data_IF_141458634888
#
_entry.id   IF_141458634888
#
_cell.length_a   1.000
_cell.length_b   1.000
_cell.length_c   1.000
_cell.angle_alpha   90.00
_cell.angle_beta   90.00
_cell.angle_gamma   90.00
#
_symmetry.space_group_name_H-M   'P 1'
#
loop_
_entity.id
_entity.type
_entity.pdbx_description
1 polymer ?
#
# COMPACT_ATOMS: atom_id res chain seq x y z
N UNK A 1 15.39 11.64 -21.96
CA UNK A 1 14.61 11.11 -20.76
C UNK A 1 13.41 11.76 -21.01
N UNK A 2 12.45 11.55 -21.96
CA UNK A 2 11.19 12.58 -21.86
C UNK A 2 10.06 11.88 -21.14
N UNK A 3 9.91 13.16 -20.16
CA UNK A 3 8.78 12.88 -18.82
C UNK A 3 7.77 12.93 -20.21
N UNK A 4 7.00 12.07 -20.67
CA UNK A 4 5.71 11.59 -21.35
C UNK A 4 4.91 12.62 -20.66
N UNK A 5 4.22 13.65 -20.47
CA UNK A 5 3.07 14.01 -20.00
C UNK A 5 1.75 13.07 -19.80
N UNK A 6 1.77 12.52 -19.03
CA UNK A 6 0.47 12.07 -18.27
C UNK A 6 -0.68 12.80 -18.37
N UNK A 7 -1.74 12.66 -18.83
CA UNK A 7 -2.93 13.73 -18.58
C UNK A 7 -2.76 14.54 -17.18
N UNK A 8 -2.72 16.10 -17.24
CA UNK A 8 -2.67 16.46 -15.67
C UNK A 8 -3.97 15.97 -15.25
N UNK A 9 -4.26 15.49 -14.25
CA UNK A 9 -5.04 15.17 -12.99
C UNK A 9 -5.94 16.28 -13.15
N UNK A 10 -5.46 17.79 -12.95
CA UNK A 10 -6.10 18.78 -13.03
C UNK A 10 -7.38 19.28 -13.89
N UNK A 11 -7.86 18.33 -15.05
CA UNK A 11 -8.98 19.05 -15.57
C UNK A 11 -10.15 17.75 -15.48
N UNK A 12 -9.97 16.93 -14.08
CA UNK A 12 -10.87 16.11 -14.32
C UNK A 12 -11.48 16.05 -12.68
N UNK A 13 -11.27 17.05 -12.32
CA UNK A 13 -11.86 17.39 -10.73
C UNK A 13 -12.31 18.62 -10.96
N UNK A 14 -13.94 18.65 -9.90
CA UNK A 14 -14.47 19.66 -10.07
C UNK A 14 -13.58 20.93 -8.85
N UNK A 15 -14.08 22.10 -9.10
CA UNK A 15 -12.84 22.71 -8.60
C UNK A 15 -13.29 23.19 -7.15
N UNK A 16 -14.72 22.62 -6.81
CA UNK A 16 -15.22 23.13 -5.75
C UNK A 16 -14.71 22.22 -4.54
N UNK A 17 -14.34 21.97 -3.07
CA UNK A 17 -14.17 20.93 -2.40
C UNK A 17 -14.95 20.45 -1.49
N UNK A 18 -15.04 19.54 -0.79
CA UNK A 18 -16.38 19.59 0.01
C UNK A 18 -16.07 20.54 1.67
N UNK A 19 -14.68 20.76 1.87
CA UNK A 19 -14.07 21.61 3.10
C UNK A 19 -12.57 21.70 2.43
N UNK A 20 -11.98 22.49 3.42
CA UNK A 20 -10.83 23.17 3.43
C UNK A 20 -9.92 21.38 3.84
N UNK A 21 -9.21 21.45 2.86
CA UNK A 21 -8.00 20.00 3.09
C UNK A 21 -7.19 20.23 4.27
N UNK A 22 -6.98 19.45 4.69
CA UNK A 22 -5.83 19.26 6.25
C UNK A 22 -5.31 17.74 5.98
N UNK A 23 -4.34 17.41 5.75
CA UNK A 23 -3.76 16.56 5.98
C UNK A 23 -2.64 16.50 7.61
N UNK A 24 -2.82 14.71 8.00
CA UNK A 24 -2.80 15.07 9.59
C UNK A 24 -1.73 13.45 9.47
N UNK A 25 -0.18 13.95 9.56
CA UNK A 25 0.72 12.98 9.10
C UNK A 25 0.92 11.84 10.57
N UNK A 26 0.99 10.83 10.82
CA UNK A 26 1.33 10.29 12.28
C UNK A 26 2.76 10.24 12.49
N UNK A 27 3.03 9.97 13.19
CA UNK A 27 4.74 9.79 13.85
C UNK A 27 5.03 8.92 12.92
N UNK A 28 6.02 9.61 12.05
CA UNK A 28 7.21 8.72 10.59
C UNK A 28 6.56 8.63 9.86
N UNK A 29 5.34 9.65 9.44
CA UNK A 29 4.72 9.24 8.17
C UNK A 29 5.15 10.95 7.55
N UNK A 30 5.70 11.66 8.19
CA UNK A 30 6.18 13.16 7.72
C UNK A 30 6.62 13.13 6.71
N UNK A 31 7.32 12.37 6.00
CA UNK A 31 8.49 12.57 4.93
C UNK A 31 7.18 11.96 3.68
N UNK A 32 6.55 11.06 3.97
CA UNK A 32 5.21 10.61 2.97
C UNK A 32 4.74 11.80 2.66
N UNK A 33 3.87 11.72 3.62
CA UNK A 33 2.99 13.36 3.70
C UNK A 33 3.60 14.24 3.48
N UNK A 34 4.35 14.87 3.25
CA UNK A 34 5.11 15.72 2.97
C UNK A 34 5.22 15.76 1.40
N UNK A 35 5.42 14.51 1.01
CA UNK A 35 5.36 14.57 -0.59
C UNK A 35 4.05 14.47 -0.98
N UNK A 36 3.28 13.74 -0.76
CA UNK A 36 1.54 13.84 -0.92
C UNK A 36 1.44 15.59 -1.22
N UNK A 37 1.62 15.99 0.01
CA UNK A 37 1.40 17.46 0.21
C UNK A 37 2.08 18.35 -0.69
N UNK A 38 3.40 18.20 -1.37
CA UNK A 38 3.46 18.63 -2.79
C UNK A 38 3.18 18.80 -3.97
N UNK A 39 2.30 17.45 -4.20
CA UNK A 39 1.86 16.79 -4.94
C UNK A 39 0.18 17.84 -5.12
N UNK A 40 -0.26 17.93 -4.24
CA UNK A 40 -1.74 18.75 -3.91
C UNK A 40 -1.40 20.29 -4.14
N UNK A 41 -0.44 20.34 -3.35
CA UNK A 41 0.13 22.29 -3.80
C UNK A 41 0.22 22.42 -5.25
N UNK A 42 0.80 21.52 -5.84
CA UNK A 42 1.28 22.23 -7.05
C UNK A 42 0.00 22.02 -8.06
N UNK A 43 -0.85 20.59 -7.89
CA UNK A 43 -2.05 20.53 -8.99
C UNK A 43 -3.28 21.21 -8.36
N UNK A 44 -3.37 22.17 -7.29
CA UNK A 44 -4.41 23.11 -6.55
C UNK A 44 -3.71 24.64 -7.57
N UNK A 45 -2.43 24.90 -7.15
CA UNK A 45 -1.98 25.95 -7.80
C UNK A 45 -1.87 25.74 -9.38
N UNK A 46 -1.92 25.20 -9.91
CA UNK A 46 -2.36 24.80 -11.34
C UNK A 46 -3.68 25.00 -11.73
N UNK A 47 -4.76 24.02 -11.19
CA UNK A 47 -6.18 24.14 -11.40
C UNK A 47 -6.62 26.44 -10.91
N UNK A 48 -6.03 26.95 -9.95
CA UNK A 48 -6.31 27.40 -9.29
C UNK A 48 -6.00 29.03 -10.24
N UNK A 49 -4.75 28.46 -11.41
CA UNK A 49 -4.55 29.38 -12.77
C UNK A 49 -5.15 29.48 -14.13
N UNK A 50 -5.98 27.74 -13.68
CA UNK A 50 -6.90 27.52 -15.31
C UNK A 50 -8.11 28.62 -14.49
N UNK A 51 -8.67 28.70 -13.72
CA UNK A 51 -9.91 28.65 -13.39
C UNK A 51 -10.22 30.63 -12.36
N UNK A 52 -9.60 31.36 -12.71
CA UNK A 52 -8.88 32.68 -12.39
C UNK A 52 -10.36 33.54 -12.23
N UNK A 53 -11.47 33.09 -13.38
CA UNK A 53 -12.57 33.76 -13.06
C UNK A 53 -13.79 32.80 -12.51
N UNK A 54 -13.76 31.13 -11.74
CA UNK A 54 -14.48 30.94 -10.63
C UNK A 54 -14.05 31.62 -9.52
N UNK A 55 -15.27 31.37 -8.89
CA UNK A 55 -15.07 31.51 -7.61
C UNK A 55 -14.15 30.17 -6.62
N UNK A 56 -12.87 30.16 -6.57
CA UNK A 56 -12.49 29.37 -5.64
C UNK A 56 -12.78 29.54 -4.58
N UNK A 57 -12.93 28.35 -3.20
CA UNK A 57 -13.26 28.48 -2.21
C UNK A 57 -11.84 28.72 -1.47
N UNK A 58 -12.12 29.95 -0.59
CA UNK A 58 -10.98 30.35 0.62
C UNK A 58 -10.36 29.88 0.69
N UNK A 59 -8.90 29.79 0.82
CA UNK A 59 -7.85 29.15 1.55
C UNK A 59 -7.72 27.04 0.75
N UNK A 60 -8.70 27.53 -0.68
CA UNK A 60 -8.22 26.40 -1.83
C UNK A 60 -6.91 26.53 -1.70
N UNK A 61 -5.92 26.99 -2.07
CA UNK A 61 -4.67 27.73 -2.37
C UNK A 61 -3.74 27.32 -1.24
N UNK A 62 -3.07 26.97 -0.84
CA UNK A 62 -2.50 27.03 0.75
C UNK A 62 -0.62 26.55 0.28
N UNK A 63 -0.12 27.08 1.01
CA UNK A 63 1.60 26.43 0.98
C UNK A 63 1.53 25.40 2.06
N UNK A 64 0.80 25.42 2.35
CA UNK A 64 0.70 23.49 3.17
C UNK A 64 -0.29 23.16 3.39
N UNK A 65 -0.77 22.44 2.89
CA UNK A 65 -2.37 21.22 3.62
C UNK A 65 -2.07 20.48 5.05
N UNK A 66 -0.48 20.03 4.90
CA UNK A 66 0.17 19.53 6.55
C UNK A 66 -0.45 20.47 7.65
N UNK A 67 -1.33 19.88 8.53
CA UNK A 67 -1.97 20.06 9.71
C UNK A 67 -0.55 19.69 11.52
N UNK A 68 -0.70 21.06 11.61
CA UNK A 68 0.31 20.82 13.24
C UNK A 68 -0.11 19.74 14.29
N UNK A 69 0.45 18.79 14.43
CA UNK A 69 0.21 17.90 15.33
C UNK A 69 1.14 17.67 16.22
N UNK A 70 0.75 17.51 17.79
CA UNK A 70 1.84 16.71 18.50
C UNK A 70 1.07 15.70 19.30
N UNK A 71 2.35 14.52 19.82
CA UNK A 71 2.06 13.59 20.22
C UNK A 71 3.00 13.15 21.06
N UNK A 72 2.29 14.13 22.24
CA UNK A 72 3.65 13.94 23.51
C UNK A 72 3.30 12.74 24.28
N UNK A 73 4.39 12.64 24.80
CA UNK A 73 4.67 11.00 25.60
C UNK A 73 5.42 10.86 27.01
N UNK A 74 4.44 10.56 27.90
CA UNK A 74 4.72 10.63 29.18
C UNK A 74 5.60 9.98 29.99
N UNK A 75 6.87 10.08 31.28
CA UNK A 75 7.65 9.09 31.65
C UNK A 75 6.63 7.64 31.65
N UNK A 76 5.62 7.33 32.36
CA UNK A 76 4.58 6.73 32.34
C UNK A 76 4.52 5.59 30.85
N UNK A 77 4.93 6.18 29.90
CA UNK A 77 4.23 5.50 28.61
C UNK A 77 2.95 6.30 28.29
N UNK A 78 2.06 6.90 28.92
CA UNK A 78 0.71 7.31 28.50
C UNK A 78 1.19 8.23 27.43
N UNK A 79 0.13 8.73 26.06
CA UNK A 79 0.39 9.35 25.66
C UNK A 79 -0.93 10.38 25.08
N UNK A 80 -0.60 11.40 24.40
CA UNK A 80 -1.92 12.72 24.29
C UNK A 80 -1.51 13.26 22.58
N UNK A 81 -3.02 13.41 22.49
CA UNK A 81 -2.81 14.03 20.91
C UNK A 81 -3.32 15.74 20.89
N UNK A 82 -2.70 16.03 20.04
CA UNK A 82 -2.86 17.25 20.38
C UNK A 82 -2.74 18.31 18.84
N UNK A 83 -3.53 19.26 18.60
CA UNK A 83 -4.00 20.07 17.65
C UNK A 83 -3.25 21.74 17.64
N UNK A 84 -2.08 21.55 17.27
CA UNK A 84 -1.49 23.78 17.50
C UNK A 84 -2.46 24.22 16.82
N UNK A 85 -3.43 23.69 15.60
CA UNK A 85 -4.11 25.01 15.07
C UNK A 85 -5.98 24.11 15.12
N UNK A 86 -6.66 25.38 14.65
CA UNK A 86 -8.18 25.17 14.57
C UNK A 86 -8.47 23.89 13.04
N UNK A 87 -8.90 22.70 13.00
CA UNK A 87 -9.63 22.44 12.12
C UNK A 87 -10.97 22.28 11.92
N UNK A 88 -11.70 23.37 12.90
CA UNK A 88 -12.98 23.49 12.33
C UNK A 88 -13.36 23.58 11.13
N UNK A 89 -14.29 22.86 10.92
CA UNK A 89 -14.60 22.66 8.51
C UNK A 89 -14.19 22.14 8.02
N UNK A 90 -12.81 21.37 8.55
CA UNK A 90 -11.88 20.81 7.22
C UNK A 90 -12.39 19.58 6.88
N UNK A 91 -11.90 19.25 6.02
CA UNK A 91 -11.98 17.81 5.31
C UNK A 91 -10.48 16.71 5.62
N UNK A 92 -10.70 16.08 6.90
CA UNK A 92 -9.00 15.68 7.63
C UNK A 92 -9.11 14.12 6.83
N UNK A 93 -7.46 14.28 6.55
CA UNK A 93 -6.86 13.14 6.03
C UNK A 93 -5.85 12.75 6.84
N UNK A 94 -5.60 11.68 7.77
CA UNK A 94 -4.90 11.09 8.34
C UNK A 94 -4.19 9.75 7.85
N UNK A 95 -2.64 9.99 7.72
CA UNK A 95 -2.09 9.00 7.10
C UNK A 95 -0.91 8.38 8.27
N UNK A 96 -1.25 7.12 8.51
CA UNK A 96 -0.40 6.42 9.20
C UNK A 96 -0.19 5.30 8.79
N UNK A 97 0.98 4.78 9.21
CA UNK A 97 1.77 3.81 9.10
C UNK A 97 1.77 3.37 10.29
N UNK A 98 1.31 2.13 10.66
CA UNK A 98 1.32 0.87 11.74
C UNK A 98 2.24 0.46 11.95
N UNK A 99 3.15 -0.12 10.82
CA UNK A 99 4.38 -1.13 10.55
C UNK A 99 6.01 -0.31 11.09
N UNK A 100 5.51 0.83 11.22
CA UNK A 100 6.83 1.65 11.57
C UNK A 100 7.56 1.33 13.06
N UNK A 101 8.56 0.86 12.53
CA UNK A 101 9.42 0.29 13.56
C UNK A 101 10.62 0.87 14.76
N UNK A 102 10.51 2.17 13.47
CA UNK A 102 11.69 3.33 13.80
C UNK A 102 11.71 4.29 15.03
N UNK A 103 10.36 4.17 14.90
CA UNK A 103 9.85 5.40 16.38
C UNK A 103 10.28 5.08 17.48
N UNK A 104 10.95 5.35 18.53
CA UNK A 104 11.09 5.38 19.64
C UNK A 104 10.68 6.02 20.55
N UNK A 105 10.29 5.44 22.46
CA UNK A 105 10.11 6.39 23.03
C UNK A 105 10.51 6.24 24.54
N UNK A 106 10.67 7.02 25.32
CA UNK A 106 10.98 6.37 26.52
C UNK A 106 10.27 5.91 27.71
N UNK A 107 9.58 4.86 28.20
CA UNK A 107 9.14 4.60 29.63
C UNK A 107 10.30 4.30 30.19
N UNK A 108 9.88 4.69 32.09
CA UNK A 108 10.32 4.35 33.42
C UNK A 108 11.95 4.75 32.95
N UNK A 109 12.52 5.21 31.96
CA UNK A 109 13.59 5.61 31.75
C UNK A 109 14.36 4.01 31.06
N UNK A 110 13.25 3.44 30.05
CA UNK A 110 13.98 2.67 29.37
C UNK A 110 13.09 3.20 27.87
N UNK A 111 14.31 2.96 26.48
CA UNK A 111 13.75 2.71 25.97
C UNK A 111 13.00 1.79 24.59
N UNK A 112 12.00 2.56 24.03
CA UNK A 112 10.78 1.51 23.57
C UNK A 112 10.71 2.10 22.32
N UNK A 113 10.36 0.73 21.25
CA UNK A 113 10.26 1.12 19.98
C UNK A 113 8.61 0.94 20.16
N UNK A 114 7.72 1.83 19.28
CA UNK A 114 6.76 2.02 18.80
C UNK A 114 6.33 0.37 18.21
N UNK A 115 4.75 0.09 18.97
CA UNK A 115 4.35 -1.61 18.41
C UNK A 115 3.46 -0.93 17.60
N UNK A 116 2.33 -1.89 16.48
CA UNK A 116 0.89 -1.41 16.20
C UNK A 116 0.82 -0.59 16.61
N UNK A 117 0.18 -1.35 18.19
CA UNK A 117 -0.86 -0.61 19.21
C UNK A 117 -0.47 0.82 19.34
N UNK A 118 0.54 0.89 19.47
CA UNK A 118 1.39 2.20 19.56
C UNK A 118 0.79 3.70 18.52
N UNK A 119 1.10 2.81 16.94
CA UNK A 119 0.12 3.86 16.41
C UNK A 119 -1.03 4.21 16.06
N UNK A 120 -1.87 3.04 16.39
CA UNK A 120 -3.05 3.13 16.30
C UNK A 120 -3.78 3.47 17.22
N UNK A 121 -3.23 3.70 18.68
CA UNK A 121 -3.32 4.44 19.96
C UNK A 121 -3.08 6.20 20.03
N UNK A 122 -2.13 6.11 19.09
CA UNK A 122 -2.12 7.76 18.61
C UNK A 122 -2.82 8.18 17.70
N UNK A 123 -3.28 7.24 16.43
CA UNK A 123 -4.28 7.74 15.34
C UNK A 123 -5.60 7.87 16.39
N UNK A 124 -6.24 7.27 17.32
CA UNK A 124 -7.45 7.26 17.90
C UNK A 124 -7.12 8.83 18.97
N UNK A 125 -6.25 8.92 19.28
CA UNK A 125 -6.01 10.18 20.26
C UNK A 125 -6.03 11.46 19.52
N UNK A 126 -5.43 11.65 18.23
CA UNK A 126 -5.86 12.76 16.88
C UNK A 126 -7.08 12.57 16.82
N UNK A 127 -7.70 11.53 16.47
CA UNK A 127 -9.10 11.68 15.79
C UNK A 127 -10.26 11.91 17.16
N UNK A 128 -9.56 11.77 18.51
CA UNK A 128 -10.52 12.37 19.38
C UNK A 128 -10.47 13.65 19.76
N UNK A 129 -9.06 14.15 19.48
CA UNK A 129 -8.53 15.59 19.41
C UNK A 129 -9.51 16.27 18.35
N UNK A 130 -9.71 16.11 17.05
CA UNK A 130 -10.25 16.51 15.78
C UNK A 130 -11.65 16.26 15.93
N UNK A 131 -12.50 15.21 16.74
CA UNK A 131 -13.67 15.10 16.71
C UNK A 131 -14.88 16.41 17.26
N UNK A 132 -15.80 16.49 16.42
CA UNK A 132 -17.09 17.36 16.42
C UNK A 132 -16.33 19.17 15.89
N UNK A 133 -15.34 19.04 15.41
CA UNK A 133 -14.64 20.51 14.86
C UNK A 133 -14.21 19.76 13.48
N UNK A 134 -13.91 18.91 12.85
CA UNK A 134 -13.49 18.56 11.50
C UNK A 134 -15.33 18.26 10.76
N UNK A 135 -15.11 18.36 9.73
CA UNK A 135 -16.33 18.45 8.63
C UNK A 135 -16.36 16.63 8.06
N UNK A 136 -15.09 16.04 7.94
CA UNK A 136 -15.23 14.76 7.53
C UNK A 136 -13.98 14.15 8.69
N UNK A 137 -13.55 12.75 8.07
CA UNK A 137 -12.24 12.27 9.10
C UNK A 137 -12.46 11.02 7.67
N UNK A 138 -11.15 11.35 6.92
CA UNK A 138 -10.76 9.68 6.38
C UNK A 138 -9.65 9.56 6.82
N UNK A 139 -9.40 8.10 6.86
CA UNK A 139 -8.20 7.50 7.67
C UNK A 139 -7.39 6.76 6.51
N UNK A 140 -6.15 6.77 6.16
CA UNK A 140 -5.22 6.38 5.12
C UNK A 140 -4.61 5.29 5.82
N UNK A 141 -4.62 4.18 6.15
CA UNK A 141 -3.90 3.40 6.80
C UNK A 141 -3.57 2.01 5.89
N UNK A 142 -2.74 2.22 4.96
CA UNK A 142 -2.23 2.03 3.84
C UNK A 142 -1.82 0.03 4.60
N UNK A 143 -1.11 -0.21 5.42
CA UNK A 143 -0.93 -1.48 6.06
C UNK A 143 -1.77 -1.44 7.04
N UNK A 144 -3.42 -2.28 7.04
CA UNK A 144 -4.64 -2.34 7.80
C UNK A 144 -4.00 -3.28 8.96
N UNK A 145 -4.23 -2.31 10.07
CA UNK A 145 -4.06 -2.71 11.63
C UNK A 145 -4.64 -4.21 12.10
N UNK A 146 -4.05 -5.39 12.47
CA UNK A 146 -4.55 -6.59 12.31
C UNK A 146 -5.56 -7.05 11.17
N UNK A 147 -4.83 -6.16 10.00
CA UNK A 147 -5.85 -7.10 8.61
C UNK A 147 -5.39 -8.73 8.22
N UNK A 148 -4.46 -9.32 8.98
CA UNK A 148 -4.17 -10.66 9.09
C UNK A 148 -5.01 -11.43 10.47
N UNK A 149 -5.46 -10.49 11.15
CA UNK A 149 -7.28 -11.20 12.24
C UNK A 149 -8.20 -11.05 11.84
N UNK A 150 -8.57 -11.75 10.62
CA UNK A 150 -9.58 -11.15 9.74
C UNK A 150 -10.64 -11.85 10.12
N UNK A 151 -10.69 -13.18 10.38
CA UNK A 151 -11.41 -14.29 10.43
C UNK A 151 -11.23 -15.07 11.73
N UNK A 152 -12.50 -15.28 12.75
CA UNK A 152 -12.60 -16.40 13.52
C UNK A 152 -12.17 -17.85 13.63
N UNK A 153 -11.39 -18.77 14.23
CA UNK A 153 -11.54 -19.43 14.22
C UNK A 153 -11.31 -20.83 15.35
N UNK A 154 -12.33 -21.07 15.91
CA UNK A 154 -12.23 -21.45 17.43
C UNK A 154 -12.55 -20.38 18.40
N UNK A 155 -11.82 -19.84 19.57
CA UNK A 155 -11.74 -19.47 20.79
C UNK A 155 -11.03 -17.93 20.30
N UNK A 156 -10.51 -17.23 19.16
CA UNK A 156 -9.54 -16.85 18.53
C UNK A 156 -10.41 -15.20 18.60
N UNK A 157 -9.51 -13.60 18.71
CA UNK A 157 -9.86 -12.57 19.09
C UNK A 157 -10.84 -12.13 17.47
N UNK A 158 -10.75 -11.43 17.19
CA UNK A 158 -11.36 -10.63 15.96
C UNK A 158 -11.17 -9.04 15.78
N UNK A 159 -9.49 -9.05 15.75
CA UNK A 159 -8.99 -7.60 16.16
C UNK A 159 -9.23 -6.74 15.37
N UNK A 160 -9.09 -6.86 13.75
CA UNK A 160 -9.67 -6.60 12.85
C UNK A 160 -10.85 -5.60 12.63
N UNK A 161 -12.15 -6.43 13.19
CA UNK A 161 -13.30 -6.25 12.82
C UNK A 161 -13.33 -4.94 13.96
N UNK A 162 -13.29 -5.25 14.94
CA UNK A 162 -12.89 -4.51 16.56
C UNK A 162 -12.21 -3.16 16.33
N UNK A 163 -11.36 -2.99 15.27
CA UNK A 163 -10.90 -1.79 14.98
C UNK A 163 -11.26 -1.32 14.40
N UNK A 164 -12.20 -1.48 13.01
CA UNK A 164 -13.03 -1.03 11.96
C UNK A 164 -14.37 -0.53 12.92
N UNK A 165 -15.06 -1.00 13.50
CA UNK A 165 -16.29 -0.49 14.60
C UNK A 165 -15.72 0.06 15.40
N UNK A 166 -14.41 0.40 15.96
CA UNK A 166 -14.27 1.51 17.15
C UNK A 166 -13.66 2.58 15.87
N UNK A 167 -13.05 2.67 14.99
CA UNK A 167 -12.86 3.43 14.28
C UNK A 167 -14.02 4.76 13.84
N UNK A 168 -15.19 3.67 13.42
CA UNK A 168 -16.65 4.04 12.65
C UNK A 168 -17.32 4.77 13.76
N UNK A 169 -16.96 4.19 15.26
CA UNK A 169 -17.96 4.81 16.55
C UNK A 169 -17.27 6.44 16.72
N UNK A 170 -16.01 5.73 16.78
CA UNK A 170 -15.47 7.65 16.54
C UNK A 170 -15.62 8.58 15.83
N UNK A 171 -16.15 8.14 14.35
CA UNK A 171 -16.90 9.37 13.61
C UNK A 171 -15.98 9.32 12.35
N UNK A 172 -15.02 8.13 11.82
CA UNK A 172 -14.44 8.00 11.11
C UNK A 172 -15.38 7.66 9.67
N UNK A 173 -15.32 8.32 8.44
CA UNK A 173 -15.96 8.31 7.69
C UNK A 173 -15.66 7.74 6.60
N UNK A 174 -14.26 7.67 6.36
CA UNK A 174 -13.97 6.62 5.56
C UNK A 174 -12.30 6.24 5.37
N UNK A 175 -12.12 5.18 5.34
CA UNK A 175 -10.94 4.26 5.43
C UNK A 175 -10.15 3.74 3.94
N UNK A 176 -9.19 4.03 3.72
CA UNK A 176 -8.55 3.32 2.82
C UNK A 176 -7.43 2.47 3.09
N UNK A 177 -7.08 1.70 3.09
CA UNK A 177 -6.14 0.61 2.96
C UNK A 177 -5.69 0.24 0.96
N UNK A 178 -4.66 -0.54 2.06
CA UNK A 178 -4.00 -1.35 0.42
C UNK A 178 -4.26 -2.31 0.62
N UNK A 179 -3.97 -3.26 -0.76
CA UNK A 179 -4.35 -4.75 -0.85
C UNK A 179 -4.73 -5.52 0.70
N UNK A 180 -5.68 -4.96 1.06
CA UNK A 180 -6.29 -5.80 2.70
C UNK A 180 -6.33 -7.33 1.97
N UNK A 181 -5.35 -7.83 3.19
CA UNK A 181 -5.26 -9.56 3.37
C UNK A 181 -6.55 -9.98 2.91
N UNK A 182 -7.58 -9.45 3.48
CA UNK A 182 -8.55 -9.97 3.35
C UNK A 182 -9.93 -8.91 2.79
N UNK A 183 -10.47 -8.36 2.22
CA UNK A 183 -11.19 -7.50 1.53
C UNK A 183 -12.92 -6.89 2.17
N UNK A 184 -13.30 -8.63 2.46
CA UNK A 184 -14.49 -8.60 3.05
C UNK A 184 -14.83 -8.62 4.83
N UNK A 185 -13.28 -7.94 5.15
CA UNK A 185 -13.16 -7.13 6.57
C UNK A 185 -14.45 -5.89 6.58
N UNK A 186 -14.34 -5.38 5.65
CA UNK A 186 -15.44 -4.40 5.48
C UNK A 186 -16.48 -4.65 5.54
N UNK A 187 -17.24 -5.76 5.68
CA UNK A 187 -18.30 -6.09 6.42
C UNK A 187 -19.00 -5.99 7.90
N UNK A 188 -17.72 -5.56 8.42
CA UNK A 188 -17.99 -5.45 10.02
C UNK A 188 -18.55 -4.25 10.25
N UNK A 189 -18.74 -2.94 9.16
CA UNK A 189 -18.65 -1.57 8.96
C UNK A 189 -19.03 -0.93 7.80
N UNK A 190 -20.76 -2.00 7.47
CA UNK A 190 -21.87 -1.51 6.34
C UNK A 190 -21.84 -0.19 6.21
N UNK A 191 -21.83 0.67 7.09
CA UNK A 191 -22.32 2.33 6.66
C UNK A 191 -21.04 3.17 6.80
N UNK A 192 -20.03 2.78 6.30
CA UNK A 192 -18.64 3.25 6.82
C UNK A 192 -17.85 3.56 5.27
N UNK A 193 -17.25 4.29 5.07
CA UNK A 193 -16.69 4.49 3.57
C UNK A 193 -15.58 3.00 3.82
N UNK A 194 -15.45 2.44 2.96
CA UNK A 194 -14.32 1.11 3.12
C UNK A 194 -13.66 0.85 1.38
N UNK A 195 -12.54 1.51 1.35
CA UNK A 195 -11.44 1.60 0.02
C UNK A 195 -10.65 -0.18 -0.05
N UNK A 196 -10.39 -0.46 -0.44
CA UNK A 196 -8.80 -1.35 -0.51
C UNK A 196 -8.49 -0.95 -1.63
N UNK A 197 -7.50 -0.37 -2.00
CA UNK A 197 -6.79 -0.21 -3.34
C UNK A 197 -5.54 -1.28 -3.82
N UNK A 198 -5.46 -1.56 -5.13
CA UNK A 198 -4.08 -2.51 -5.25
C UNK A 198 -2.97 -1.15 -5.97
N UNK A 199 -2.02 -1.56 -6.22
CA UNK A 199 -0.87 -0.66 -6.53
C UNK A 199 -0.18 -1.47 -7.54
N UNK A 200 -1.15 -2.17 -8.33
CA UNK A 200 -0.59 -2.67 -10.43
C UNK A 200 -0.25 -1.76 -10.84
N UNK A 201 -1.03 -0.76 -11.27
CA UNK A 201 -0.26 0.35 -12.22
C UNK A 201 1.12 0.60 -11.72
N UNK A 202 1.30 1.18 -10.79
CA UNK A 202 2.21 1.79 -10.08
C UNK A 202 3.27 0.42 -10.07
N UNK A 203 2.90 -0.80 -9.73
CA UNK A 203 4.26 -2.18 -10.13
C UNK A 203 4.56 -2.14 -11.59
N UNK A 204 3.43 -2.43 -12.25
CA UNK A 204 3.96 -2.70 -13.93
C UNK A 204 4.35 -1.42 -14.45
N UNK A 205 4.10 -0.24 -14.26
CA UNK A 205 5.10 1.41 -14.15
C UNK A 205 6.56 0.71 -13.55
N UNK A 206 6.70 0.81 -12.64
CA UNK A 206 8.26 0.28 -12.32
C UNK A 206 8.98 -0.61 -12.65
N UNK A 207 8.31 -2.01 -13.02
CA UNK A 207 9.03 -2.97 -13.65
C UNK A 207 8.98 -2.73 -15.28
N UNK A 208 8.13 -1.98 -16.53
CA UNK A 208 8.76 -1.63 -17.01
C UNK A 208 9.71 -0.46 -17.72
N UNK A 209 9.82 0.73 -16.33
CA UNK A 209 10.81 1.60 -16.31
C UNK A 209 12.15 1.01 -15.57
N UNK A 210 12.00 -0.03 -15.75
CA UNK A 210 13.55 -1.03 -14.76
C UNK A 210 14.04 -1.97 -15.83
N UNK A 211 13.22 -2.43 -16.86
CA UNK A 211 13.32 -3.81 -17.33
C UNK A 211 13.49 -3.29 -18.91
N UNK A 212 14.09 -3.06 -20.02
CA UNK A 212 14.09 -2.82 -21.28
C UNK A 212 14.03 -4.12 -21.96
N UNK A 213 13.91 -5.07 -22.02
CA UNK A 213 13.84 -6.57 -22.82
C UNK A 213 12.70 -7.22 -22.42
N UNK A 214 11.17 -6.43 -21.78
CA UNK A 214 10.45 -7.54 -21.42
C UNK A 214 9.47 -7.58 -22.73
N UNK A 215 9.16 -8.87 -23.07
CA UNK A 215 7.95 -9.73 -23.60
C UNK A 215 6.57 -9.92 -23.15
N UNK A 216 5.93 -9.37 -23.02
CA UNK A 216 4.74 -9.70 -22.33
C UNK A 216 3.45 -9.91 -23.38
N UNK A 217 3.46 -11.44 -22.89
CA UNK A 217 2.64 -13.21 -23.74
C UNK A 217 2.79 -13.93 -23.29
N UNK A 218 1.95 -14.37 -23.84
CA UNK A 218 1.84 -15.86 -22.89
C UNK A 218 2.66 -16.83 -23.25
N UNK A 219 3.51 -16.81 -24.09
CA UNK A 219 4.83 -17.27 -24.79
C UNK A 219 6.31 -17.12 -23.87
N UNK A 220 6.17 -15.65 -22.91
CA UNK A 220 7.65 -15.20 -22.75
C UNK A 220 7.05 -14.70 -21.34
N UNK A 221 5.68 -14.86 -20.54
CA UNK A 221 5.48 -14.24 -19.30
C UNK A 221 4.56 -15.05 -18.55
N UNK A 222 4.67 -14.97 -17.42
CA UNK A 222 3.95 -16.20 -16.42
C UNK A 222 3.76 -15.03 -15.13
N UNK A 223 2.14 -14.86 -14.52
CA UNK A 223 1.94 -14.39 -13.49
C UNK A 223 1.83 -15.27 -12.57
N UNK A 224 2.48 -15.33 -10.99
CA UNK A 224 2.62 -16.65 -9.86
C UNK A 224 2.22 -16.01 -8.68
N UNK A 225 0.86 -16.75 -8.58
CA UNK A 225 0.50 -17.02 -7.14
C UNK A 225 1.06 -17.70 -5.90
N UNK A 226 1.91 -17.18 -4.93
CA UNK A 226 2.31 -18.06 -3.97
C UNK A 226 2.07 -18.87 -3.37
N UNK A 227 0.30 -18.56 -2.99
CA UNK A 227 -0.63 -19.77 -2.40
C UNK A 227 -1.73 -19.61 -2.81
N UNK A 228 -2.91 -19.99 -2.21
CA UNK A 228 -4.12 -19.91 -2.45
C UNK A 228 -4.72 -18.65 -1.99
N UNK A 229 -4.32 -18.42 -1.28
CA UNK A 229 -4.95 -16.42 -0.43
C UNK A 229 -4.72 -15.56 -1.83
N UNK A 230 -3.33 -15.31 -2.34
CA UNK A 230 -2.80 -14.55 -3.35
C UNK A 230 -3.75 -14.72 -4.85
N UNK A 231 -4.39 -15.90 -4.56
CA UNK A 231 -5.53 -16.21 -6.34
C UNK A 231 -6.00 -14.67 -6.92
N UNK A 232 -6.58 -14.47 -6.15
CA UNK A 232 -7.64 -12.84 -6.79
C UNK A 232 -6.61 -11.94 -7.11
N UNK A 233 -5.64 -11.98 -6.32
CA UNK A 233 -4.67 -10.87 -6.62
C UNK A 233 -4.03 -10.91 -8.12
N UNK A 234 -3.39 -12.34 -8.12
CA UNK A 234 -2.51 -12.92 -9.25
C UNK A 234 -3.52 -13.08 -10.27
N UNK A 235 -4.73 -13.23 -10.41
CA UNK A 235 -5.88 -13.22 -11.37
C UNK A 235 -5.76 -11.94 -11.86
N UNK A 236 -5.89 -10.94 -11.24
CA UNK A 236 -6.68 -9.66 -11.48
C UNK A 236 -5.18 -9.06 -12.23
N UNK A 237 -3.67 -9.21 -11.66
CA UNK A 237 -2.70 -8.50 -12.44
C UNK A 237 -2.61 -9.31 -14.16
N UNK A 238 -2.80 -11.05 -14.11
CA UNK A 238 -2.90 -11.26 -15.10
C UNK A 238 -3.35 -11.17 -16.35
N UNK A 239 -4.64 -10.91 -15.70
CA UNK A 239 -5.84 -10.26 -16.63
C UNK A 239 -5.68 -8.88 -17.37
N UNK A 240 -4.89 -8.08 -16.25
CA UNK A 240 -4.49 -6.72 -16.98
C UNK A 240 -3.26 -6.64 -17.80
N UNK A 241 -2.74 -7.62 -17.75
CA UNK A 241 -1.16 -7.87 -18.57
C UNK A 241 -1.45 -8.41 -19.32
N UNK A 242 -2.61 -9.42 -19.87
CA UNK A 242 -3.40 -10.55 -21.07
C UNK A 242 -2.51 -11.15 -20.97
N UNK A 243 -2.01 -12.14 -19.62
CA UNK A 243 -1.42 -13.37 -19.91
C UNK A 243 -1.47 -14.13 -19.10
N UNK A 244 -1.08 -15.41 -19.26
CA UNK A 244 -1.21 -16.65 -18.17
C UNK A 244 -0.87 -16.63 -16.61
N UNK A 245 -1.42 -17.08 -15.73
CA UNK A 245 -1.17 -17.23 -14.45
C UNK A 245 -1.11 -18.64 -13.80
N UNK A 246 0.12 -18.77 -13.00
CA UNK A 246 0.24 -20.05 -12.19
C UNK A 246 0.19 -19.89 -10.79
N UNK A 247 0.03 -21.18 -9.86
CA UNK A 247 -0.36 -20.83 -8.38
C UNK A 247 0.21 -21.96 -7.87
N UNK A 248 0.60 -21.63 -6.98
CA UNK A 248 1.10 -22.84 -6.16
C UNK A 248 0.35 -23.48 -4.93
N UNK A 249 0.20 -24.74 -4.67
CA UNK A 249 -0.88 -25.21 -3.86
C UNK A 249 0.23 -25.66 -2.99
N UNK A 250 -0.20 -25.46 -1.59
CA UNK A 250 0.65 -25.72 -0.23
C UNK A 250 0.27 -26.60 0.30
N UNK A 251 0.05 -27.83 0.57
CA UNK A 251 -0.56 -29.26 1.05
C UNK A 251 -0.26 -29.10 2.96
N UNK A 252 -0.92 -29.22 3.45
CA UNK A 252 -0.94 -28.82 5.17
C UNK A 252 -0.80 -30.04 5.57
N UNK A 253 0.11 -30.57 6.72
CA UNK A 253 -0.86 -31.66 7.47
C UNK A 253 -1.62 -30.94 8.88
N UNK A 254 -2.43 -31.65 8.70
CA UNK A 254 -3.64 -30.99 9.54
C UNK A 254 -3.12 -31.96 10.80
N UNK A 255 -2.42 -32.86 11.29
CA UNK A 255 -2.38 -33.87 12.02
C UNK A 255 -1.49 -33.33 13.10
N UNK A 256 -0.93 -32.13 12.81
CA UNK A 256 -0.02 -31.31 13.56
C UNK A 256 0.09 -30.19 13.35
N UNK A 257 0.55 -29.19 14.66
CA UNK A 257 0.96 -27.52 14.43
C UNK A 257 2.51 -27.56 14.83
N UNK A 258 2.78 -26.63 13.99
CA UNK A 258 4.25 -25.73 14.27
C UNK A 258 4.11 -25.32 15.82
N UNK A 259 5.20 -24.29 16.23
CA UNK A 259 5.33 -23.61 16.98
C UNK A 259 4.48 -22.21 17.21
N UNK A 260 3.95 -21.64 16.01
CA UNK A 260 3.35 -20.85 15.92
C UNK A 260 1.32 -21.18 15.76
N UNK A 261 1.41 -22.37 16.04
CA UNK A 261 0.15 -23.14 15.80
C UNK A 261 -0.17 -22.96 14.65
N UNK A 262 0.42 -23.03 13.33
CA UNK A 262 -0.01 -22.96 12.25
C UNK A 262 -0.01 -24.64 11.89
N UNK A 263 -0.63 -25.23 10.43
CA UNK A 263 -0.64 -26.90 10.25
C UNK A 263 0.78 -26.13 9.13
N UNK A 264 2.05 -27.64 9.45
CA UNK A 264 3.33 -27.15 8.53
C UNK A 264 2.96 -27.75 6.86
N UNK A 265 4.05 -26.83 5.81
CA UNK A 265 3.41 -27.32 4.63
C UNK A 265 4.48 -28.51 4.40
N UNK A 266 3.25 -29.49 4.07
CA UNK A 266 4.89 -30.69 3.98
C UNK A 266 4.40 -31.11 2.04
N UNK A 267 3.81 -30.41 1.43
CA UNK A 267 4.28 -30.47 -0.04
C UNK A 267 3.91 -29.17 -1.08
N UNK A 268 4.51 -28.72 -1.69
CA UNK A 268 4.72 -27.26 -2.56
C UNK A 268 4.47 -28.24 -4.08
N UNK A 269 3.21 -27.72 -4.85
CA UNK A 269 2.73 -28.15 -5.89
C UNK A 269 2.31 -27.50 -6.87
N UNK A 270 2.85 -26.76 -8.26
CA UNK A 270 2.97 -26.10 -9.21
C UNK A 270 1.32 -26.27 -10.11
N UNK A 271 0.63 -25.34 -10.11
CA UNK A 271 -0.08 -25.83 -11.08
C UNK A 271 -0.28 -24.37 -12.02
N UNK A 272 0.08 -24.33 -13.36
CA UNK A 272 0.31 -23.77 -14.58
C UNK A 272 0.49 -24.47 -15.74
N UNK A 273 0.72 -23.47 -16.81
CA UNK A 273 1.33 -24.21 -18.20
C UNK A 273 2.79 -24.05 -17.83
N UNK A 274 3.57 -24.47 -18.69
CA UNK A 274 5.01 -24.43 -18.55
C UNK A 274 5.89 -23.24 -18.45
N UNK A 275 7.16 -23.29 -17.80
CA UNK A 275 7.21 -22.26 -17.49
C UNK A 275 8.98 -21.72 -18.18
N UNK A 276 9.30 -22.75 -18.58
CA UNK A 276 10.52 -22.63 -19.01
C UNK A 276 10.68 -21.45 -20.28
N UNK A 277 11.98 -20.99 -19.73
CA UNK A 277 12.52 -19.66 -20.38
C UNK A 277 11.39 -18.37 -20.57
N UNK A 278 10.95 -18.49 -19.70
CA UNK A 278 9.56 -17.29 -19.39
C UNK A 278 10.22 -16.64 -18.17
N UNK A 279 9.35 -15.16 -18.00
CA UNK A 279 10.15 -14.36 -16.80
C UNK A 279 8.67 -14.74 -15.88
N UNK A 280 8.65 -14.42 -14.89
CA UNK A 280 7.83 -14.91 -14.22
C UNK A 280 7.54 -13.78 -12.85
N UNK A 281 6.02 -13.45 -12.47
CA UNK A 281 6.08 -12.41 -11.88
C UNK A 281 5.04 -12.90 -10.62
N UNK A 282 6.00 -13.18 -9.12
CA UNK A 282 5.15 -13.56 -8.14
C UNK A 282 4.67 -12.75 -7.61
N UNK A 283 3.37 -12.48 -6.79
CA UNK A 283 2.43 -11.32 -6.61
C UNK A 283 1.89 -11.56 -5.29
N UNK A 284 2.32 -10.87 -4.18
CA UNK A 284 1.82 -11.38 -2.94
C UNK A 284 1.01 -10.02 -2.17
N UNK A 285 0.33 -9.86 -1.06
CA UNK A 285 0.11 -8.34 -0.55
C UNK A 285 1.38 -7.63 -0.05
N UNK A 286 2.37 -9.18 0.79
CA UNK A 286 2.78 -8.88 1.92
C UNK A 286 3.94 -9.69 1.81
N UNK A 287 5.63 -9.26 2.12
CA UNK A 287 6.51 -9.92 2.35
C UNK A 287 7.18 -9.67 4.07
N UNK A 288 6.47 -10.75 4.59
CA UNK A 288 6.85 -11.00 5.91
C UNK A 288 8.14 -11.52 6.06
N UNK A 289 7.97 -13.36 6.72
CA UNK A 289 9.18 -13.52 6.69
C UNK A 289 10.19 -14.01 5.16
N UNK A 290 9.44 -13.93 4.34
CA UNK A 290 9.81 -14.20 2.22
C UNK A 290 9.79 -15.29 2.26
N UNK A 291 9.76 -16.36 3.26
CA UNK A 291 9.88 -17.86 2.75
C UNK A 291 9.33 -18.95 1.64
N UNK A 292 7.83 -18.40 1.71
CA UNK A 292 6.90 -18.70 0.56
C UNK A 292 7.25 -18.10 -0.34
N UNK A 293 7.84 -16.55 -1.18
CA UNK A 293 8.52 -16.55 -2.08
C UNK A 293 9.31 -16.58 -2.64
N UNK A 294 10.60 -16.95 -1.55
CA UNK A 294 11.75 -17.92 -2.02
C UNK A 294 11.84 -19.16 -1.96
N UNK A 295 10.61 -19.80 -1.70
CA UNK A 295 10.61 -21.43 -1.66
C UNK A 295 9.91 -21.54 -3.43
N UNK A 296 8.93 -20.68 -3.75
CA UNK A 296 8.36 -20.16 -5.09
C UNK A 296 9.39 -19.92 -5.91
N UNK A 297 10.29 -19.09 -5.89
CA UNK A 297 11.64 -18.16 -6.65
C UNK A 297 12.23 -19.65 -6.92
N UNK A 298 12.23 -20.33 -5.92
CA UNK A 298 13.60 -21.63 -6.29
C UNK A 298 13.03 -22.63 -6.74
N UNK A 299 11.54 -23.28 -6.50
CA UNK A 299 10.94 -23.83 -7.37
C UNK A 299 11.28 -23.60 -9.23
N UNK A 300 10.54 -22.13 -9.61
CA UNK A 300 10.48 -21.69 -10.79
C UNK A 300 11.75 -21.71 -11.51
N UNK A 301 12.89 -21.34 -10.87
CA UNK A 301 14.24 -21.23 -11.67
C UNK A 301 14.68 -22.89 -11.92
N UNK A 302 14.41 -23.60 -10.87
CA UNK A 302 14.98 -25.41 -11.33
C UNK A 302 14.00 -25.69 -12.11
N UNK A 303 13.02 -24.84 -12.72
CA UNK A 303 12.12 -25.64 -13.72
C UNK A 303 12.22 -24.72 -14.86
N UNK A 304 13.25 -24.18 -15.04
CA UNK A 304 14.21 -23.37 -16.06
C UNK A 304 13.46 -21.92 -16.24
N UNK A 305 12.86 -21.25 -15.11
CA UNK A 305 12.26 -19.71 -15.41
C UNK A 305 13.07 -19.11 -15.63
N UNK A 306 13.14 -17.82 -17.19
CA UNK A 306 14.70 -16.91 -17.22
C UNK A 306 15.04 -16.00 -15.96
N UNK A 307 13.60 -15.19 -15.86
CA UNK A 307 13.64 -14.31 -14.48
C UNK A 307 12.73 -14.86 -13.81
N UNK A 308 12.80 -13.99 -12.25
CA UNK A 308 11.86 -14.08 -11.08
C UNK A 308 11.66 -12.73 -11.08
N UNK A 309 10.32 -11.96 -10.88
CA UNK A 309 10.31 -10.70 -9.87
C UNK A 309 9.56 -10.86 -9.22
N UNK A 310 9.57 -10.23 -7.88
CA UNK A 310 8.85 -10.70 -6.60
C UNK A 310 8.12 -8.79 -6.61
N UNK A 311 6.83 -9.38 -6.42
CA UNK A 311 5.85 -7.96 -6.25
C UNK A 311 5.28 -8.09 -4.83
N UNK A 312 5.08 -6.99 -4.26
CA UNK A 312 3.52 -7.12 -2.83
C UNK A 312 4.24 -5.71 -2.24
N UNK A 313 2.98 -5.46 -1.82
CA UNK A 313 2.37 -3.97 -1.60
C UNK A 313 3.14 -3.70 -0.27
N UNK A 314 3.65 -4.80 0.98
CA UNK A 314 4.14 -4.66 2.11
C UNK A 314 5.39 -5.02 1.90
N UNK A 315 6.63 -4.50 2.42
CA UNK A 315 8.03 -5.16 2.25
C UNK A 315 8.23 -4.59 3.66
N UNK A 316 7.71 -5.71 4.74
CA UNK A 316 8.15 -5.83 6.26
C UNK A 316 9.51 -6.42 6.87
N UNK A 317 9.80 -7.68 5.68
CA UNK A 317 11.21 -8.15 6.12
C UNK A 317 11.32 -8.69 7.34
N UNK A 318 10.26 -9.27 8.46
CA UNK A 318 10.29 -9.51 9.78
C UNK A 318 11.69 -10.42 10.06
N UNK A 319 12.77 -11.20 9.48
CA UNK A 319 13.52 -11.74 9.58
C UNK A 319 14.79 -11.41 8.89
N UNK A 320 14.43 -9.97 8.36
CA UNK A 320 15.61 -9.49 8.31
C UNK A 320 16.23 -10.00 6.76
N UNK A 321 17.11 -9.47 5.90
CA UNK A 321 17.46 -8.96 4.42
C UNK A 321 18.23 -9.93 4.06
N UNK A 322 19.24 -10.99 4.63
CA UNK A 322 19.87 -12.10 4.52
C UNK A 322 19.30 -13.35 3.94
N UNK A 323 17.91 -13.37 3.90
CA UNK A 323 17.53 -14.96 3.19
C UNK A 323 17.15 -14.22 1.66
N UNK A 324 17.37 -12.90 1.42
CA UNK A 324 17.07 -12.32 -0.02
C UNK A 324 18.28 -12.06 -0.77
N UNK A 325 19.26 -11.52 0.04
CA UNK A 325 20.42 -11.71 -0.03
C UNK A 325 20.72 -13.36 -0.60
N UNK A 326 20.70 -13.87 -0.28
CA UNK A 326 21.65 -15.39 -0.41
C UNK A 326 20.82 -16.02 -1.46
N UNK A 327 19.45 -15.82 -2.05
CA UNK A 327 18.72 -16.14 -2.85
C UNK A 327 18.56 -15.45 -3.93
N UNK A 328 18.74 -13.89 -4.12
CA UNK A 328 19.65 -13.65 -5.28
C UNK A 328 20.65 -13.61 -5.89
N UNK A 329 21.52 -13.68 -4.73
CA UNK A 329 23.11 -14.53 -5.06
C UNK A 329 23.32 -16.06 -5.60
N UNK A 330 22.03 -16.59 -4.86
CA UNK A 330 21.62 -18.35 -5.84
C UNK A 330 20.99 -18.07 -7.55
N UNK A 331 20.98 -16.59 -7.65
CA UNK A 331 20.21 -16.51 -8.76
C UNK A 331 18.57 -17.12 -8.88
N UNK A 332 18.20 -17.12 -7.73
CA UNK A 332 16.45 -17.51 -7.20
C UNK A 332 15.83 -16.67 -7.72
N UNK A 333 16.51 -15.08 -7.47
CA UNK A 333 15.44 -13.84 -7.64
C UNK A 333 16.14 -12.78 -8.07
N UNK A 334 15.18 -11.93 -9.08
CA UNK A 334 15.84 -11.00 -9.82
C UNK A 334 16.20 -9.93 -8.94
N UNK A 335 14.72 -9.16 -8.89
CA UNK A 335 14.15 -8.71 -8.53
C UNK A 335 13.06 -8.45 -7.40
N UNK A 336 12.61 -7.34 -6.57
CA UNK A 336 11.93 -7.78 -5.85
C UNK A 336 11.49 -6.25 -5.52
N UNK A 337 10.41 -6.25 -5.22
CA UNK A 337 9.30 -4.30 -5.76
C UNK A 337 8.30 -4.93 -4.25
N UNK A 338 8.35 -3.46 -3.45
CA UNK A 338 7.55 -3.42 -3.06
C UNK A 338 6.90 -1.57 -2.73
N UNK A 339 5.98 -1.03 -2.72
CA UNK A 339 5.35 0.30 -2.08
C UNK A 339 6.24 1.06 -1.32
N UNK A 340 6.31 2.16 -0.77
CA UNK A 340 6.90 3.20 0.09
C UNK A 340 5.19 3.31 0.74
N UNK A 341 4.59 2.97 0.57
CA UNK A 341 3.53 2.89 1.76
C UNK A 341 3.57 2.81 3.22
N UNK A 342 4.62 2.15 3.36
CA UNK A 342 5.07 1.76 5.05
C UNK A 342 6.79 1.90 5.21
N UNK A 343 7.21 2.19 6.20
CA UNK A 343 8.43 2.05 6.55
C UNK A 343 9.40 1.43 6.14
N UNK A 344 10.61 1.76 4.60
CA UNK A 344 11.24 1.13 4.24
C UNK A 344 12.76 1.19 5.25
N UNK A 345 13.48 0.11 5.52
CA UNK A 345 14.39 0.41 6.20
C UNK A 345 15.77 0.91 5.44
N UNK A 346 16.57 1.40 5.81
CA UNK A 346 17.74 2.25 5.13
C UNK A 346 18.62 1.23 4.70
N UNK A 347 18.83 0.09 5.27
CA UNK A 347 19.35 -1.10 4.47
C UNK A 347 18.77 -1.76 3.47
N UNK A 348 17.47 -1.54 3.51
CA UNK A 348 16.78 -2.46 2.18
C UNK A 348 16.93 -1.64 1.07
N UNK A 349 16.61 0.14 1.23
CA UNK A 349 17.01 0.57 0.38
C UNK A 349 18.06 0.77 -0.89
N UNK A 350 19.39 0.38 0.46
CA UNK A 350 20.70 0.31 -0.59
C UNK A 350 20.79 -1.25 -1.22
N UNK A 351 19.98 -1.97 -1.37
CA UNK A 351 20.28 -3.20 -1.98
C UNK A 351 20.14 -3.11 -3.34
N UNK A 352 20.79 -3.56 -4.50
CA UNK A 352 20.36 -3.46 -5.82
C UNK A 352 19.54 -4.92 -6.07
N UNK A 353 18.93 -5.40 -5.52
CA UNK A 353 17.61 -6.24 -6.06
C UNK A 353 16.43 -5.51 -5.36
N UNK A 354 16.10 -5.10 -4.57
CA UNK A 354 15.31 -4.20 -4.03
C UNK A 354 14.81 -2.78 -4.69
N UNK A 355 13.63 -2.63 -5.34
CA UNK A 355 13.02 -1.54 -5.89
C UNK A 355 11.66 -0.87 -4.98
N UNK A 356 12.48 0.02 -4.39
CA UNK A 356 10.90 1.00 -4.34
C UNK A 356 9.94 1.37 -4.94
N UNK A 357 8.48 0.76 -5.30
CA UNK A 357 7.50 1.53 -5.67
C UNK A 357 6.90 2.80 -5.34
N UNK A 358 6.71 4.27 -6.00
CA UNK A 358 6.75 5.43 -5.05
C UNK A 358 5.38 5.40 -5.53
N UNK A 359 4.14 5.62 -4.16
CA UNK A 359 3.28 5.51 -4.08
C UNK A 359 2.45 6.73 -3.51
N UNK A 360 3.01 8.17 -3.36
CA UNK A 360 3.05 9.64 -3.04
C UNK A 360 1.76 10.64 -3.78
N UNK A 361 2.31 10.09 -4.93
CA UNK A 361 1.62 11.06 -6.14
C UNK A 361 -0.11 10.37 -6.24
N UNK A 362 0.03 8.71 -6.14
CA UNK A 362 -1.34 8.05 -6.36
C UNK A 362 -2.37 8.12 -4.98
N UNK A 363 -1.93 8.43 -3.72
CA UNK A 363 -2.70 8.40 -2.47
C UNK A 363 -2.29 10.58 -2.57
N UNK A 364 -2.00 11.01 -2.94
CA UNK A 364 -2.30 12.68 -3.68
C UNK A 364 -3.53 12.60 -4.60
N UNK A 365 -3.53 11.97 -5.45
CA UNK A 365 -4.83 11.77 -6.38
C UNK A 365 -5.66 11.35 -5.78
N UNK A 366 -5.69 10.00 -4.59
CA UNK A 366 -7.41 9.18 -3.87
C UNK A 366 -7.62 10.92 -2.79
N UNK A 367 -6.90 11.29 -2.37
CA UNK A 367 -7.15 12.63 -1.54
C UNK A 367 -7.55 13.87 -2.03
N UNK A 368 -7.00 14.41 -3.35
CA UNK A 368 -7.67 15.27 -4.28
C UNK A 368 -9.43 15.15 -4.78
N UNK A 369 -8.93 13.69 -5.40
CA UNK A 369 -10.22 13.02 -5.59
C UNK A 369 -12.02 13.36 -4.44
N UNK A 370 -11.18 12.68 -3.13
CA UNK A 370 -12.26 12.40 -2.50
C UNK A 370 -12.39 14.00 -1.79
N UNK A 371 -11.19 14.99 -1.51
CA UNK A 371 -11.89 15.94 -1.39
C UNK A 371 -13.05 16.70 -2.18
N UNK A 372 -12.83 16.65 -3.29
CA UNK A 372 -13.55 17.19 -4.28
C UNK A 372 -15.06 16.60 -4.50
N UNK A 373 -15.53 15.30 -3.64
CA UNK A 373 -16.23 14.24 -3.13
C UNK A 373 -16.43 14.01 -4.98
N UNK A 374 -15.69 13.50 -5.57
CA UNK A 374 -15.69 13.05 -7.08
C UNK A 374 -15.36 11.40 -7.41
N UNK A 375 -15.77 10.30 -7.90
CA UNK A 375 -15.88 9.27 -8.28
C UNK A 375 -14.40 8.65 -8.06
N UNK A 376 -13.86 7.88 -7.10
CA UNK A 376 -12.61 6.80 -7.16
C UNK A 376 -12.37 6.23 -8.07
N UNK A 377 -13.80 5.90 -8.92
CA UNK A 377 -13.61 4.73 -10.25
C UNK A 377 -12.19 4.79 -11.15
N UNK A 378 -12.34 5.85 -11.57
CA UNK A 378 -11.09 5.72 -12.77
C UNK A 378 -9.50 6.11 -11.88
N UNK A 379 -9.53 5.82 -10.80
CA UNK A 379 -8.25 5.71 -10.25
C UNK A 379 -8.12 4.05 -9.52
N UNK A 380 -9.59 3.82 -9.08
CA UNK A 380 -9.55 1.88 -8.61
C UNK A 380 -9.25 1.17 -9.83
N UNK A 381 -10.05 1.77 -11.12
CA UNK A 381 -10.08 0.46 -12.21
C UNK A 381 -8.89 1.24 -13.39
N UNK A 382 -7.64 0.86 -13.36
CA UNK A 382 -6.85 1.77 -14.07
C UNK A 382 -6.36 1.14 -15.12
N UNK A 383 -7.17 0.69 -15.87
CA UNK A 383 -6.96 -0.50 -17.24
C UNK A 383 -6.51 0.12 -18.52
N UNK A 384 -7.77 1.30 -19.05
CA UNK A 384 -7.46 1.76 -19.66
C UNK A 384 -5.30 2.89 -20.14
N UNK A 385 -5.32 2.82 -18.37
CA UNK A 385 -4.29 3.47 -18.28
C UNK A 385 -3.03 2.72 -18.17
N UNK A 386 -3.19 1.22 -17.84
CA UNK A 386 -2.32 0.30 -17.78
C UNK A 386 -2.12 0.32 -19.54
N UNK A 387 -3.06 -0.31 -19.91
CA UNK A 387 -3.28 -0.48 -21.85
C UNK A 387 -2.35 0.78 -22.29
N UNK A 388 -2.21 1.85 -22.08
CA UNK A 388 -2.17 2.64 -23.37
C UNK A 388 -0.31 2.37 -22.81
N UNK A 389 -0.05 2.08 -21.12
CA UNK A 389 1.14 2.37 -21.10
C UNK A 389 2.30 1.62 -21.59
N UNK A 390 1.38 0.24 -21.82
CA UNK A 390 1.59 -1.66 -22.52
C UNK A 390 1.94 -1.43 -23.68
N UNK A 391 1.09 -0.63 -24.50
CA UNK A 391 1.28 0.21 -25.96
C UNK A 391 2.12 1.06 -25.77
N UNK A 392 2.73 2.07 -25.53
CA UNK A 392 4.08 2.97 -25.50
C UNK A 392 5.12 1.89 -24.83
N UNK A 393 5.19 1.23 -24.07
CA UNK A 393 6.26 0.09 -23.66
C UNK A 393 6.57 -0.63 -25.33
N UNK A 394 5.34 -0.89 -25.57
CA UNK A 394 5.84 -2.01 -27.06
C UNK A 394 6.25 -0.95 -27.84
N UNK A 395 5.99 0.18 -28.48
CA UNK A 395 5.95 0.71 -29.67
C UNK A 395 7.83 1.15 -29.14
N UNK A 396 8.17 1.21 -28.10
CA UNK A 396 9.81 1.94 -27.39
C UNK A 396 10.87 0.78 -27.81
N UNK A 397 10.25 -0.91 -27.96
CA UNK A 397 11.12 -1.92 -27.96
C UNK A 397 10.89 -2.51 -29.16
N UNK A 398 9.83 -2.78 -30.32
CA UNK A 398 9.90 -3.30 -31.10
C UNK A 398 10.45 -2.70 -32.42
N UNK A 399 11.32 -1.66 -32.29
CA UNK A 399 12.79 -1.39 -33.22
C UNK A 399 14.21 -2.28 -32.48
#
# INVERSE_FOLDING_TARGET
MTELKEASPVKEVEPVPYGPLGLVALRGEETFSGQVNEYLQKWRKERNSIHKDHFLYTGYERDSYLIKTDLPRFGSGEGKGVFNESVHGYDLYFICDVTNSSIEYMVNGTVNRYSPDDHFADLKRLISASKSKAKRITVFMPFLYEGRINSRRGRESLDCAQMLIELEEMGVSNIITFDAHEPRVQNAIPMTGFETVTPVYQNIKALLNLVDDLKIDTDHMMVISPDEAGMPRAVYFANVLGIDMGMFYRRKDYTRRDDMGDYPTVALEFLGSDIEGKDMLIIDDMISSGDKLIESAKYLKKRGARRVFCFASFGLFTDGLKKFDDAVWAGYIDKVFTTDLIYNRPELLEKPWYVSVHMAKYVALLIDTLNHDSSLDPLLKPFDRINNRLEMYRKEHEE
#
